data_IF_706001379413
#
_entry.id   IF_706001379413
#
_cell.length_a   1.000
_cell.length_b   1.000
_cell.length_c   1.000
_cell.angle_alpha   90.00
_cell.angle_beta   90.00
_cell.angle_gamma   90.00
#
_symmetry.space_group_name_H-M   'P 1'
#
loop_
_entity.id
_entity.type
_entity.pdbx_description
1 polymer ?
#
# COMPACT_ATOMS: atom_id res chain seq x y z
N UNK A 1 -54.53 41.96 15.15
CA UNK A 1 -54.27 40.70 14.20
C UNK A 1 -52.62 40.53 14.55
N UNK A 2 -52.24 39.60 15.42
CA UNK A 2 -50.59 39.78 15.65
C UNK A 2 -50.41 38.33 14.77
N UNK A 3 -49.70 37.96 13.70
CA UNK A 3 -48.74 37.22 13.07
C UNK A 3 -47.96 36.07 13.71
N UNK A 4 -48.32 35.26 14.57
CA UNK A 4 -47.02 34.35 14.68
C UNK A 4 -46.65 33.69 13.57
N UNK A 5 -45.21 34.49 13.40
CA UNK A 5 -44.14 33.34 12.43
C UNK A 5 -43.83 32.35 13.12
N UNK A 6 -43.96 31.04 13.16
CA UNK A 6 -43.85 30.12 13.54
C UNK A 6 -42.26 29.89 12.39
N UNK A 7 -41.03 30.26 12.79
CA UNK A 7 -40.42 29.85 12.23
C UNK A 7 -39.94 28.19 12.32
N UNK A 8 -40.67 27.57 11.41
CA UNK A 8 -39.92 26.11 11.52
C UNK A 8 -38.68 25.81 11.91
N UNK A 9 -38.14 25.44 12.81
CA UNK A 9 -36.49 25.39 12.66
C UNK A 9 -36.15 23.75 11.38
N UNK A 10 -36.27 23.91 10.45
CA UNK A 10 -36.08 22.63 9.77
C UNK A 10 -34.44 22.55 10.12
N UNK A 11 -34.14 22.27 10.81
CA UNK A 11 -32.70 21.50 10.98
C UNK A 11 -32.50 20.42 9.69
N UNK A 12 -32.14 21.00 8.83
CA UNK A 12 -31.06 19.87 8.19
C UNK A 12 -30.66 19.10 8.63
N UNK A 13 -31.09 17.74 9.25
CA UNK A 13 -29.91 16.63 9.56
C UNK A 13 -29.48 16.11 8.20
N UNK A 14 -28.17 17.30 8.23
CA UNK A 14 -27.21 16.12 7.58
C UNK A 14 -26.50 15.28 7.97
N UNK A 15 -27.63 13.90 7.78
CA UNK A 15 -27.18 12.95 8.17
C UNK A 15 -25.64 12.80 7.36
N UNK A 16 -24.60 12.62 8.75
CA UNK A 16 -22.90 12.16 7.47
C UNK A 16 -23.19 11.12 6.47
N UNK A 17 -23.26 11.16 6.10
CA UNK A 17 -23.78 9.77 4.58
C UNK A 17 -22.41 8.65 4.75
N UNK A 18 -22.74 8.06 5.85
CA UNK A 18 -22.00 6.47 5.88
C UNK A 18 -21.06 7.15 6.89
N UNK A 19 -20.97 6.21 7.53
CA UNK A 19 -19.40 6.01 8.51
C UNK A 19 -18.41 5.38 7.40
N UNK A 20 -17.18 6.31 6.94
CA UNK A 20 -16.69 5.42 5.84
C UNK A 20 -15.91 4.45 6.21
N UNK A 21 -16.29 3.35 5.50
CA UNK A 21 -16.02 1.87 5.83
C UNK A 21 -14.63 1.74 6.19
N UNK A 22 -13.85 2.86 6.03
CA UNK A 22 -12.24 2.90 6.22
C UNK A 22 -11.78 4.50 5.88
N UNK A 23 -10.29 4.70 6.91
CA UNK A 23 -9.87 6.01 7.13
C UNK A 23 -9.05 6.46 6.29
N UNK A 24 -8.30 5.94 5.97
CA UNK A 24 -6.64 5.97 5.01
C UNK A 24 -6.45 4.75 3.87
N UNK A 25 -6.39 4.61 3.44
CA UNK A 25 -5.43 3.36 2.56
C UNK A 25 -3.98 3.26 2.83
N UNK A 26 -3.24 2.16 2.77
CA UNK A 26 -1.95 1.80 3.12
C UNK A 26 -1.51 1.00 1.88
N UNK A 27 -0.69 2.07 1.51
CA UNK A 27 0.06 1.26 -0.08
C UNK A 27 0.93 0.35 -0.11
N UNK A 28 1.50 -0.89 0.06
CA UNK A 28 2.36 -1.76 0.25
C UNK A 28 3.49 -2.09 -0.96
N UNK A 29 4.15 -1.78 -1.00
CA UNK A 29 5.53 -1.88 -1.98
C UNK A 29 6.11 -2.82 -1.13
N UNK A 30 6.36 -4.03 -2.31
CA UNK A 30 7.50 -5.09 -1.61
C UNK A 30 8.37 -5.07 -2.44
N UNK A 31 9.51 -5.64 -1.62
CA UNK A 31 10.96 -5.54 -1.95
C UNK A 31 11.25 -7.20 -2.72
N UNK A 32 11.31 -7.68 -4.01
CA UNK A 32 11.43 -8.82 -4.15
C UNK A 32 12.37 -9.80 -3.90
N UNK A 33 13.81 -9.07 -3.66
CA UNK A 33 15.16 -9.71 -3.03
C UNK A 33 14.90 -10.38 -1.95
N UNK A 34 14.07 -9.36 -1.10
CA UNK A 34 13.98 -9.16 0.34
C UNK A 34 13.20 -10.35 0.65
N UNK A 35 11.94 -10.40 -0.46
CA UNK A 35 10.78 -11.49 0.01
C UNK A 35 11.46 -12.90 -0.63
N UNK A 36 12.21 -13.10 -1.37
CA UNK A 36 13.04 -14.35 -2.17
C UNK A 36 13.87 -15.05 -1.29
N UNK A 37 14.71 -14.03 -0.97
CA UNK A 37 16.15 -14.86 0.39
C UNK A 37 15.31 -15.63 1.74
N UNK A 38 14.33 -14.70 1.83
CA UNK A 38 13.50 -15.52 3.03
C UNK A 38 13.16 -16.32 2.66
N UNK A 39 11.93 -16.27 1.76
CA UNK A 39 10.88 -17.70 1.52
C UNK A 39 11.60 -18.91 0.76
N UNK A 40 12.17 -18.46 -0.50
CA UNK A 40 12.80 -19.40 -1.40
C UNK A 40 11.71 -20.27 -2.28
N UNK A 41 11.05 -19.27 -2.83
CA UNK A 41 9.81 -19.77 -3.60
C UNK A 41 10.33 -19.71 -4.86
N UNK A 42 9.86 -21.08 -5.79
CA UNK A 42 9.76 -21.30 -7.48
C UNK A 42 9.93 -19.93 -8.02
N UNK A 43 8.93 -18.79 -8.10
CA UNK A 43 8.71 -17.69 -8.95
C UNK A 43 9.90 -17.01 -8.73
N UNK A 44 11.23 -17.40 -7.87
CA UNK A 44 12.10 -16.18 -6.96
C UNK A 44 12.96 -16.64 -8.65
N UNK A 45 12.94 -17.05 -9.64
CA UNK A 45 14.08 -17.53 -10.26
C UNK A 45 13.84 -16.64 -11.85
N UNK A 46 12.72 -15.69 -11.78
CA UNK A 46 12.60 -15.04 -12.60
C UNK A 46 11.70 -13.24 -11.64
N UNK A 47 12.19 -13.00 -10.85
CA UNK A 47 11.23 -12.09 -9.85
C UNK A 47 12.20 -10.47 -10.62
N UNK A 48 10.82 -9.33 -10.01
CA UNK A 48 11.25 -8.43 -10.63
C UNK A 48 12.37 -7.56 -9.93
N UNK A 49 13.57 -6.37 -10.43
CA UNK A 49 14.36 -6.00 -9.52
C UNK A 49 13.86 -4.38 -9.33
N UNK A 50 13.00 -4.34 -9.34
CA UNK A 50 12.56 -3.21 -8.80
C UNK A 50 11.12 -3.41 -7.89
N UNK A 51 10.52 -2.68 -7.00
CA UNK A 51 9.63 -2.53 -5.97
C UNK A 51 8.12 -3.19 -6.69
N UNK A 52 7.81 -4.28 -6.38
CA UNK A 52 6.19 -4.90 -7.07
C UNK A 52 4.62 -4.18 -5.29
N UNK A 53 4.28 -4.12 -6.39
CA UNK A 53 2.76 -4.22 -5.43
C UNK A 53 2.63 -5.73 -4.58
N UNK A 54 2.69 -5.22 -3.06
CA UNK A 54 2.07 -5.92 -2.39
C UNK A 54 0.39 -5.95 -2.33
N UNK A 55 0.35 -4.82 -1.90
CA UNK A 55 -1.55 -3.84 -1.44
C UNK A 55 -1.95 -2.93 -1.72
N UNK A 56 -3.12 -2.78 -1.58
CA UNK A 56 -3.56 -1.46 -1.24
C UNK A 56 -4.32 -1.58 0.01
N UNK A 57 -4.11 -1.39 1.20
CA UNK A 57 -5.08 -1.82 2.33
C UNK A 57 -5.73 -0.53 2.92
N UNK A 58 -7.18 -0.79 2.71
CA UNK A 58 -8.15 -0.03 3.66
C UNK A 58 -7.88 -0.12 5.02
N UNK A 59 -7.63 0.86 5.92
CA UNK A 59 -7.30 0.78 7.28
C UNK A 59 -7.96 2.17 8.21
N UNK A 60 -8.65 2.01 9.68
CA UNK A 60 -8.71 2.67 10.55
C UNK A 60 -7.50 3.14 11.03
N UNK A 61 -8.00 4.55 11.60
CA UNK A 61 -7.41 5.51 12.60
C UNK A 61 -7.31 4.29 13.62
N UNK A 62 -5.90 4.25 14.40
CA UNK A 62 -5.48 3.52 15.48
C UNK A 62 -5.20 1.98 14.71
N UNK A 63 -4.77 2.31 13.52
CA UNK A 63 -4.25 1.13 12.70
C UNK A 63 -4.60 0.01 12.75
N UNK A 64 -6.02 0.00 13.35
CA UNK A 64 -7.53 -1.22 13.18
C UNK A 64 -7.32 -1.72 11.32
N UNK A 65 -7.03 -2.63 10.65
CA UNK A 65 -7.26 -3.13 9.74
C UNK A 65 -8.67 -3.63 9.46
N UNK A 66 -9.43 -3.65 8.60
CA UNK A 66 -11.02 -3.50 8.73
C UNK A 66 -10.39 -5.37 7.50
N UNK A 67 -10.94 -6.12 7.45
CA UNK A 67 -10.64 -7.28 6.11
C UNK A 67 -12.02 -8.04 6.14
N UNK A 68 -11.81 -8.96 4.70
CA UNK A 68 -12.90 -9.98 4.45
C UNK A 68 -14.26 -9.02 4.67
N UNK A 69 -14.78 -7.74 4.06
CA UNK A 69 -15.53 -6.73 4.68
C UNK A 69 -17.15 -7.14 3.93
N UNK A 70 -16.72 -7.36 2.66
CA UNK A 70 -18.08 -8.46 1.77
C UNK A 70 -17.68 -10.00 1.23
N UNK A 71 -18.38 -10.24 1.08
CA UNK A 71 -18.56 -11.63 -0.01
C UNK A 71 -18.09 -11.36 -1.57
N UNK A 72 -17.98 -10.10 -2.07
CA UNK A 72 -17.48 -9.91 -3.05
C UNK A 72 -16.60 -10.49 -3.85
N UNK A 73 -16.61 -11.46 -5.04
CA UNK A 73 -15.46 -12.20 -5.52
C UNK A 73 -14.72 -11.41 -6.87
N UNK A 74 -13.55 -11.63 -6.55
CA UNK A 74 -12.73 -10.48 -8.07
C UNK A 74 -12.83 -11.70 -9.24
N UNK A 75 -13.58 -11.56 -10.19
CA UNK A 75 -13.50 -11.98 -11.52
C UNK A 75 -12.81 -11.80 -12.55
N UNK A 76 -12.35 -12.44 -13.37
CA UNK A 76 -11.08 -12.33 -14.26
C UNK A 76 -11.77 -11.42 -15.17
N UNK A 77 -13.22 -10.80 -15.61
CA UNK A 77 -13.52 -10.24 -16.53
C UNK A 77 -13.30 -8.35 -15.58
N UNK A 78 -13.07 -8.55 -14.84
CA UNK A 78 -13.39 -7.12 -13.87
C UNK A 78 -11.91 -6.72 -14.14
N UNK A 79 -10.94 -7.43 -14.09
CA UNK A 79 -9.70 -6.97 -14.62
C UNK A 79 -9.24 -7.35 -15.83
N UNK A 80 -9.71 -7.49 -17.00
CA UNK A 80 -9.56 -7.93 -18.18
C UNK A 80 -8.68 -7.39 -18.71
N UNK A 81 -8.44 -5.97 -19.04
CA UNK A 81 -7.77 -5.04 -19.49
C UNK A 81 -6.28 -4.47 -18.99
N UNK A 82 -6.23 -5.06 -17.25
CA UNK A 82 -5.32 -4.28 -16.53
C UNK A 82 -4.21 -5.77 -15.84
N UNK A 83 -5.29 -6.56 -17.13
CA UNK A 83 -4.13 -7.93 -16.69
C UNK A 83 -2.74 -8.00 -16.85
N UNK A 84 -1.84 -7.26 -17.85
CA UNK A 84 -0.54 -6.98 -18.30
C UNK A 84 -0.03 -6.13 -17.29
N UNK A 85 -0.68 -5.16 -16.92
CA UNK A 85 0.25 -4.29 -15.58
C UNK A 85 0.07 -4.69 -14.38
N UNK A 86 -0.72 -5.75 -14.27
CA UNK A 86 -0.87 -6.83 -13.20
C UNK A 86 0.16 -7.37 -12.98
N UNK A 87 0.33 -8.21 -14.12
CA UNK A 87 1.45 -9.14 -14.18
C UNK A 87 2.65 -8.85 -13.82
N UNK A 88 2.97 -7.49 -14.52
CA UNK A 88 4.25 -6.42 -13.97
C UNK A 88 4.67 -6.49 -12.99
N UNK A 89 3.53 -5.12 -12.19
CA UNK A 89 3.53 -4.55 -10.83
C UNK A 89 3.04 -5.04 -9.90
N UNK A 90 2.21 -5.97 -10.14
CA UNK A 90 1.43 -6.94 -8.77
C UNK A 90 2.14 -8.06 -8.73
N UNK A 91 2.98 -8.75 -9.12
CA UNK A 91 3.00 -10.53 -9.40
C UNK A 91 3.03 -11.16 -8.02
N UNK A 92 2.68 -12.48 -8.34
CA UNK A 92 2.92 -13.57 -7.25
C UNK A 92 3.70 -14.08 -6.70
N UNK A 93 4.69 -13.25 -5.95
CA UNK A 93 6.23 -14.14 -5.69
C UNK A 93 6.19 -15.70 -5.26
N UNK A 94 4.84 -15.91 -4.35
CA UNK A 94 5.02 -17.28 -3.67
C UNK A 94 4.65 -18.46 -5.65
N UNK A 95 4.54 -17.59 -6.23
CA UNK A 95 4.08 -18.85 -7.23
C UNK A 95 3.24 -18.57 -8.74
N UNK A 96 2.70 -19.65 -9.93
CA UNK A 96 2.79 -18.84 -10.77
C UNK A 96 1.48 -18.65 -11.50
N UNK A 97 0.54 -18.39 -10.16
CA UNK A 97 -0.97 -18.10 -9.94
C UNK A 97 -1.49 -16.74 -9.99
N UNK A 98 -0.86 -15.90 -10.74
CA UNK A 98 -0.82 -14.58 -10.43
C UNK A 98 -2.40 -13.99 -9.95
N UNK A 99 -3.56 -14.46 -10.61
CA UNK A 99 -4.97 -14.20 -10.66
C UNK A 99 -5.38 -14.44 -8.65
N UNK A 100 -4.64 -15.35 -8.52
CA UNK A 100 -4.61 -15.85 -6.68
C UNK A 100 -4.34 -15.19 -5.94
N UNK A 101 -3.58 -15.02 -6.14
CA UNK A 101 -2.71 -13.42 -5.40
C UNK A 101 -3.48 -12.27 -5.30
N UNK A 102 -4.48 -11.82 -6.47
CA UNK A 102 -5.00 -10.57 -6.58
C UNK A 102 -6.31 -11.26 -6.29
N UNK A 103 -7.03 -12.62 -6.23
CA UNK A 103 -8.11 -12.48 -5.42
C UNK A 103 -8.18 -12.37 -3.78
N UNK A 104 -6.92 -13.01 -3.58
CA UNK A 104 -6.80 -12.69 -2.07
C UNK A 104 -6.74 -11.39 -1.72
N UNK A 105 -5.70 -10.51 -2.13
CA UNK A 105 -6.03 -8.97 -2.06
C UNK A 105 -7.46 -8.15 -2.26
N UNK A 106 -7.97 -8.73 -3.17
CA UNK A 106 -9.51 -8.05 -3.11
C UNK A 106 -10.49 -8.68 -2.11
N UNK A 107 -10.26 -10.13 -2.21
CA UNK A 107 -11.18 -10.25 -1.17
C UNK A 107 -10.78 -10.08 0.61
N UNK A 108 -9.47 -9.89 0.66
CA UNK A 108 -9.05 -9.75 2.23
C UNK A 108 -8.98 -8.34 2.50
N UNK A 109 -8.71 -7.31 1.41
CA UNK A 109 -8.84 -5.89 1.78
C UNK A 109 -9.36 -4.96 0.66
N UNK A 110 -9.55 -5.33 -0.44
CA UNK A 110 -10.43 -4.44 -1.46
C UNK A 110 -11.75 -4.23 -1.05
N UNK A 111 -12.03 -5.67 -0.56
CA UNK A 111 -13.74 -5.52 0.11
C UNK A 111 -14.19 -4.71 0.56
N UNK A 112 -13.09 -3.95 1.79
CA UNK A 112 -13.37 -3.02 2.56
C UNK A 112 -13.39 -1.39 1.87
N UNK A 113 -13.20 -1.50 0.96
CA UNK A 113 -13.15 -0.25 -0.01
C UNK A 113 -14.50 -0.30 -0.72
N UNK A 114 -15.26 -0.96 -0.73
CA UNK A 114 -16.36 -1.42 -2.32
C UNK A 114 -17.05 -0.36 -2.14
N UNK A 115 -17.41 -0.11 -1.26
CA UNK A 115 -18.44 1.61 -0.84
C UNK A 115 -17.96 2.63 -2.26
N UNK A 116 -16.77 2.48 -2.10
CA UNK A 116 -16.02 3.37 -3.25
C UNK A 116 -15.75 2.75 -4.61
N UNK A 117 -14.77 1.97 -4.37
CA UNK A 117 -13.64 1.29 -5.49
C UNK A 117 -14.61 0.01 -5.90
N UNK A 118 -14.87 -0.42 -6.79
CA UNK A 118 -15.05 -1.68 -7.56
C UNK A 118 -14.36 -2.37 -7.41
N UNK A 119 -14.20 -3.70 -8.11
CA UNK A 119 -12.86 -4.30 -8.31
C UNK A 119 -11.89 -3.72 -9.70
N UNK A 120 -12.89 -3.40 -10.17
CA UNK A 120 -11.86 -2.45 -11.57
C UNK A 120 -10.86 -1.50 -10.96
N UNK A 121 -11.73 -0.34 -9.98
CA UNK A 121 -11.23 0.88 -10.08
C UNK A 121 -10.26 0.38 -8.64
N UNK A 122 -10.71 -0.38 -7.77
CA UNK A 122 -9.39 -0.85 -6.90
C UNK A 122 -8.05 -1.07 -7.49
N UNK A 123 -7.76 -2.10 -8.35
CA UNK A 123 -6.70 -2.42 -9.16
C UNK A 123 -6.44 -1.33 -9.88
N UNK A 124 -6.57 -0.46 -10.90
CA UNK A 124 -6.60 0.83 -11.09
C UNK A 124 -5.96 2.03 -10.59
N UNK A 125 -6.79 1.70 -9.73
CA UNK A 125 -5.91 2.50 -8.36
C UNK A 125 -4.85 2.45 -7.71
N UNK A 126 -4.33 1.25 -8.06
CA UNK A 126 -3.09 0.66 -7.26
C UNK A 126 -2.02 0.52 -8.14
N UNK A 127 -2.61 0.14 -9.27
CA UNK A 127 -1.83 0.28 -10.48
C UNK A 127 -1.34 2.05 -10.95
N UNK A 128 -2.21 2.93 -10.50
CA UNK A 128 -1.86 4.32 -11.00
C UNK A 128 -1.40 5.09 -10.05
N UNK A 129 -1.25 4.66 -8.61
CA UNK A 129 -0.02 5.16 -7.13
C UNK A 129 1.34 4.61 -8.07
N UNK A 130 1.69 3.42 -8.36
CA UNK A 130 2.68 2.50 -8.57
C UNK A 130 3.06 3.58 -9.05
N UNK A 131 2.61 4.50 -10.54
CA UNK A 131 3.20 4.24 -11.99
C UNK A 131 3.24 5.91 -11.57
N UNK A 132 2.89 6.54 -11.11
CA UNK A 132 3.33 7.95 -10.98
C UNK A 132 4.34 8.38 -9.62
N UNK A 133 4.29 7.40 -8.70
CA UNK A 133 4.62 7.17 -7.50
C UNK A 133 6.04 6.08 -7.28
N UNK A 134 7.15 6.11 -8.19
CA UNK A 134 8.27 5.09 -8.34
C UNK A 134 9.32 5.40 -6.88
N UNK A 135 9.18 4.88 -6.11
CA UNK A 135 10.30 4.58 -4.75
C UNK A 135 11.45 4.37 -4.94
N UNK A 136 11.38 3.17 -6.28
CA UNK A 136 12.88 3.42 -6.57
C UNK A 136 13.23 4.39 -6.94
N UNK A 137 13.26 4.90 -8.10
CA UNK A 137 13.28 6.36 -8.28
C UNK A 137 13.89 7.16 -7.51
N UNK A 138 12.94 7.74 -6.45
CA UNK A 138 12.96 8.10 -5.07
C UNK A 138 13.98 7.84 -4.36
N UNK A 139 14.68 6.57 -4.23
CA UNK A 139 15.43 6.16 -3.44
C UNK A 139 17.04 6.92 -4.38
N UNK A 140 16.68 6.49 -5.33
CA UNK A 140 17.98 6.29 -6.18
C UNK A 140 18.50 7.80 -6.50
N UNK A 141 17.56 9.05 -6.64
CA UNK A 141 18.06 10.47 -6.68
C UNK A 141 18.86 11.05 -5.93
N UNK A 142 18.28 10.29 -4.09
CA UNK A 142 19.66 10.54 -3.09
C UNK A 142 20.42 9.33 -2.77
N UNK A 143 20.91 9.00 -3.79
CA UNK A 143 21.64 8.02 -3.55
C UNK A 143 21.89 6.84 -2.95
N UNK A 144 20.46 6.69 -2.70
CA UNK A 144 20.30 5.02 -1.54
C UNK A 144 19.76 4.13 -3.10
N UNK A 145 20.11 3.19 -3.24
CA UNK A 145 19.92 1.84 -4.14
C UNK A 145 20.41 0.65 -3.69
N UNK A 146 20.00 -0.26 -4.19
CA UNK A 146 19.77 -2.01 -3.72
C UNK A 146 21.84 -2.02 -4.10
N UNK A 147 22.24 -2.56 -2.92
CA UNK A 147 23.76 -2.86 -2.36
C UNK A 147 24.36 -3.78 -1.63
N UNK A 148 25.48 -4.88 -2.08
CA UNK A 148 25.53 -6.07 -1.19
C UNK A 148 26.21 -5.84 -0.25
N UNK A 149 26.93 -4.47 -0.38
CA UNK A 149 28.35 -4.17 0.92
C UNK A 149 27.66 -2.60 1.54
N UNK A 150 26.68 -1.92 1.37
CA UNK A 150 26.19 -0.89 1.90
C UNK A 150 24.58 -0.92 2.72
N UNK A 151 25.06 -0.60 3.96
CA UNK A 151 23.62 -0.13 5.00
C UNK A 151 23.46 1.27 4.87
N UNK A 152 22.47 1.18 5.21
CA UNK A 152 21.52 2.08 5.23
C UNK A 152 21.26 2.80 7.12
N UNK A 153 20.97 3.92 7.02
CA UNK A 153 20.41 4.84 8.31
C UNK A 153 18.41 4.63 7.63
N UNK A 154 17.83 4.19 8.24
CA UNK A 154 16.80 3.92 7.89
C UNK A 154 15.68 5.28 8.36
N UNK A 155 16.42 6.40 8.74
CA UNK A 155 16.07 7.82 8.89
C UNK A 155 16.23 8.26 7.46
N UNK A 156 17.36 8.27 6.78
CA UNK A 156 17.82 8.51 5.34
C UNK A 156 17.47 8.15 4.54
N UNK A 157 16.19 6.59 4.38
CA UNK A 157 15.32 5.99 3.12
C UNK A 157 13.80 6.84 3.55
N UNK A 158 13.52 7.34 4.46
CA UNK A 158 12.20 7.64 5.39
C UNK A 158 12.53 9.09 4.94
N UNK A 159 13.39 10.19 5.27
CA UNK A 159 13.50 11.17 4.35
C UNK A 159 13.62 11.60 3.12
N UNK A 160 14.32 11.21 2.27
CA UNK A 160 14.47 10.72 1.11
C UNK A 160 13.44 10.59 0.02
N UNK A 161 12.32 9.46 1.16
CA UNK A 161 10.52 9.60 0.34
C UNK A 161 9.78 10.39 0.67
N UNK A 162 9.68 11.20 1.97
CA UNK A 162 9.18 12.43 2.71
C UNK A 162 9.36 13.84 1.73
N UNK A 163 10.88 13.63 1.36
CA UNK A 163 11.40 15.10 0.76
C UNK A 163 11.05 15.02 -0.75
N UNK A 164 10.53 13.71 -1.19
CA UNK A 164 9.63 13.70 -2.97
C UNK A 164 8.27 13.83 -2.80
N UNK A 165 7.26 13.23 -1.92
CA UNK A 165 6.17 13.20 -1.84
C UNK A 165 5.76 13.98 -0.59
N UNK A 166 6.41 14.86 0.24
CA UNK A 166 5.86 15.52 1.02
C UNK A 166 5.01 15.05 2.39
N UNK A 167 5.30 13.96 2.17
CA UNK A 167 4.42 12.85 3.68
C UNK A 167 5.23 11.50 3.72
N UNK A 168 5.02 11.31 5.61
CA UNK A 168 6.50 10.16 5.80
C UNK A 168 6.08 8.99 5.56
N UNK A 169 6.57 7.76 4.78
CA UNK A 169 6.11 6.37 5.11
C UNK A 169 6.29 5.72 5.90
N UNK A 170 5.64 4.45 5.76
CA UNK A 170 6.39 2.74 6.95
C UNK A 170 7.13 2.30 6.23
N UNK A 171 8.66 2.07 6.67
CA UNK A 171 9.31 1.13 6.14
C UNK A 171 9.18 -0.27 6.98
N UNK A 172 8.57 -1.53 6.38
CA UNK A 172 8.47 -2.42 7.12
C UNK A 172 10.20 -3.47 6.62
N UNK A 173 10.20 -4.17 7.76
CA UNK A 173 11.43 -5.19 7.84
C UNK A 173 11.38 -6.76 8.24
N UNK A 174 12.08 -7.31 7.85
CA UNK A 174 12.44 -8.73 8.45
C UNK A 174 14.04 -8.65 9.25
N UNK A 175 14.23 -9.42 10.40
CA UNK A 175 15.46 -9.31 10.75
C UNK A 175 15.64 -10.56 11.04
N UNK A 176 16.58 -11.02 10.98
CA UNK A 176 17.47 -12.47 11.31
C UNK A 176 18.82 -12.61 11.23
N UNK A 177 19.44 -13.26 12.33
CA UNK A 177 20.65 -13.19 13.10
C UNK A 177 21.31 -11.92 13.00
N UNK A 178 20.16 -11.14 13.66
CA UNK A 178 20.12 -9.83 14.44
C UNK A 178 20.49 -8.67 12.67
N UNK A 179 20.72 -8.92 11.71
CA UNK A 179 20.81 -8.43 10.46
C UNK A 179 19.22 -7.47 10.06
N UNK A 180 19.11 -6.71 10.04
CA UNK A 180 17.63 -6.01 9.66
C UNK A 180 17.78 -5.61 8.25
N UNK A 181 16.67 -6.10 7.16
CA UNK A 181 16.68 -6.19 5.79
C UNK A 181 15.48 -5.51 5.68
N UNK A 182 15.38 -4.22 4.49
CA UNK A 182 14.22 -3.64 4.33
C UNK A 182 13.41 -4.71 3.01
N UNK A 183 11.89 -4.71 3.70
CA UNK A 183 10.77 -5.75 2.95
C UNK A 183 10.03 -5.13 2.52
N UNK A 184 9.45 -4.10 2.79
CA UNK A 184 8.60 -2.95 2.38
C UNK A 184 8.53 -1.37 2.32
N UNK A 185 8.34 -1.00 2.00
CA UNK A 185 8.18 0.51 1.74
C UNK A 185 6.90 1.08 1.71
N UNK A 186 5.89 1.44 2.24
CA UNK A 186 4.69 1.48 2.58
C UNK A 186 4.06 2.88 2.66
N UNK A 187 3.34 3.47 1.93
CA UNK A 187 2.76 4.72 1.66
C UNK A 187 1.48 4.98 2.28
N UNK A 188 1.21 5.93 2.96
CA UNK A 188 -0.39 6.36 3.41
C UNK A 188 -0.89 7.21 2.54
N UNK A 189 -2.56 6.88 2.17
CA UNK A 189 -3.07 8.19 1.39
C UNK A 189 -4.43 8.39 1.80
N UNK A 190 -4.89 9.36 1.32
CA UNK A 190 -6.52 9.49 1.87
C UNK A 190 -7.30 8.76 1.11
N UNK A 191 -8.83 8.78 1.46
CA UNK A 191 -9.31 7.60 0.93
C UNK A 191 -9.74 7.73 -0.65
N UNK A 192 -9.38 9.05 -1.37
CA UNK A 192 -9.81 9.27 -2.68
C UNK A 192 -8.18 8.66 -3.53
N UNK A 193 -7.35 8.24 -2.61
CA UNK A 193 -6.28 6.95 -2.99
C UNK A 193 -5.67 8.15 -3.67
N UNK A 194 -5.56 9.58 -3.88
CA UNK A 194 -4.62 10.61 -5.01
C UNK A 194 -3.68 11.33 -3.84
N UNK A 195 -4.71 11.48 -2.97
CA UNK A 195 -3.59 12.65 -1.62
C UNK A 195 -3.10 11.91 -0.95
N UNK A 196 -1.64 12.28 -0.59
CA UNK A 196 -0.92 11.71 0.36
C UNK A 196 -1.43 12.33 2.03
N UNK A 197 -0.97 11.03 2.33
CA UNK A 197 -1.17 11.61 4.74
C UNK A 197 0.05 10.78 4.94
N UNK A 198 0.66 11.31 6.06
CA UNK A 198 1.71 10.83 6.97
C UNK A 198 1.18 9.73 7.44
N UNK A 199 1.69 8.14 7.20
CA UNK A 199 1.97 7.09 7.82
C UNK A 199 2.11 7.60 9.33
N UNK A 200 1.25 6.56 10.19
CA UNK A 200 1.56 6.78 11.74
C UNK A 200 2.84 6.29 12.59
N UNK A 201 3.59 5.12 12.06
CA UNK A 201 4.18 4.90 12.57
C UNK A 201 5.56 4.68 10.93
N UNK A 202 6.34 5.17 11.34
CA UNK A 202 7.89 5.24 10.46
C UNK A 202 8.80 4.02 10.15
N UNK A 203 8.44 2.65 10.88
CA UNK A 203 8.95 1.57 11.22
C UNK A 203 8.38 0.97 11.37
N UNK A 204 8.32 -0.85 10.97
CA UNK A 204 7.57 -2.12 10.96
C UNK A 204 8.45 -3.21 11.29
N UNK A 205 8.66 -3.82 12.61
CA UNK A 205 9.94 -4.85 12.51
C UNK A 205 11.34 -4.92 12.21
N UNK A 206 11.59 -3.22 11.86
CA UNK A 206 12.75 -2.72 11.68
C UNK A 206 13.65 -2.44 13.07
N UNK A 207 14.60 -3.57 13.44
CA UNK A 207 14.91 -4.13 15.16
C UNK A 207 16.37 -2.89 15.05
N UNK A 208 17.22 -2.92 13.93
CA UNK A 208 18.15 -1.80 13.47
C UNK A 208 18.07 -0.77 12.56
N UNK A 209 17.82 0.15 12.98
CA UNK A 209 17.11 1.02 12.28
C UNK A 209 18.67 1.79 11.79
N UNK A 210 19.78 1.40 12.24
CA UNK A 210 20.83 2.43 11.70
C UNK A 210 21.85 1.71 10.24
N UNK A 211 21.41 0.28 10.66
CA UNK A 211 22.32 -0.58 9.41
C UNK A 211 20.89 -1.63 8.89
N UNK A 212 19.99 -0.49 7.70
CA UNK A 212 19.04 -1.51 7.09
C UNK A 212 19.86 -1.64 6.10
N UNK A 213 19.66 -3.32 5.50
CA UNK A 213 20.36 -3.46 4.18
C UNK A 213 18.93 -3.86 3.31
N UNK A 214 19.54 -3.53 1.95
CA UNK A 214 18.80 -3.00 0.98
C UNK A 214 19.24 -3.82 -0.20
N UNK A 215 19.29 -5.03 -0.67
CA UNK A 215 19.69 -5.87 -1.32
C UNK A 215 19.65 -6.00 -2.31
N UNK A 216 21.15 -5.86 -3.68
CA UNK A 216 20.83 -5.83 -5.11
C UNK A 216 20.71 -6.88 -5.70
#
# INVERSE_FOLDING_TARGET
MAILFVFSLVLLLNSPNSCAAFDYFKFSLQWPEAFCAKNGHPACNQMPNHFTIHGLWPEKTFGFQPHFCTHTKLKKKDIKNLKSDLKLEWPNLRGKKPFKFWSHEWEKHGTCSETVYKPHDYFSLALHIKKNHDVMSILSQAQIVPSQNTTYDGNSIVNAIHNSIHHYPELACYTTQNVTYLWEVRLCLEPNGVSFKDCANHFHNCHNQKDIHWHA
#
